data_IF_730167325774
#
_entry.id   IF_730167325774
#
_cell.length_a   1.000
_cell.length_b   1.000
_cell.length_c   1.000
_cell.angle_alpha   90.00
_cell.angle_beta   90.00
_cell.angle_gamma   90.00
#
_symmetry.space_group_name_H-M   'P 1'
#
loop_
_entity.id
_entity.type
_entity.pdbx_description
1 polymer ?
#
# COMPACT_ATOMS: atom_id res chain seq x y z
N UNK A 1 -19.04 -45.85 -35.47
CA UNK A 1 -17.22 -45.00 -35.82
C UNK A 1 -17.56 -43.67 -35.40
N UNK A 2 -17.81 -42.86 -35.87
CA UNK A 2 -17.75 -41.17 -36.30
C UNK A 2 -18.20 -40.76 -34.19
N UNK A 3 -18.87 -41.65 -33.68
CA UNK A 3 -19.54 -41.11 -32.44
C UNK A 3 -18.20 -41.30 -31.39
N UNK A 4 -17.36 -41.95 -31.49
CA UNK A 4 -16.52 -42.74 -30.71
C UNK A 4 -15.07 -42.05 -30.80
N UNK A 5 -14.67 -41.72 -32.70
CA UNK A 5 -14.05 -40.44 -32.89
C UNK A 5 -13.94 -39.39 -32.30
N UNK A 6 -15.10 -38.90 -32.15
CA UNK A 6 -15.81 -37.56 -31.61
C UNK A 6 -15.65 -36.98 -30.30
N UNK A 7 -15.88 -38.64 -29.22
CA UNK A 7 -15.85 -38.94 -27.93
C UNK A 7 -14.28 -38.41 -27.48
N UNK A 8 -13.16 -39.02 -28.61
CA UNK A 8 -11.98 -39.19 -27.98
C UNK A 8 -10.98 -38.20 -28.43
N UNK A 9 -11.42 -37.17 -29.29
CA UNK A 9 -11.19 -35.97 -29.73
C UNK A 9 -11.10 -34.82 -28.69
N UNK A 10 -12.97 -34.80 -28.28
CA UNK A 10 -13.37 -33.98 -27.50
C UNK A 10 -12.48 -34.27 -25.80
N UNK A 11 -12.46 -35.58 -25.05
CA UNK A 11 -11.26 -35.66 -24.07
C UNK A 11 -9.99 -35.65 -24.55
N UNK A 12 -9.24 -35.67 -25.61
CA UNK A 12 -7.74 -35.02 -26.00
C UNK A 12 -7.91 -33.36 -25.62
N UNK A 13 -9.51 -32.54 -26.19
CA UNK A 13 -9.01 -31.27 -26.16
C UNK A 13 -9.44 -31.19 -24.43
N UNK A 14 -10.26 -31.47 -23.78
CA UNK A 14 -10.49 -31.41 -22.63
C UNK A 14 -9.28 -31.55 -21.60
N UNK A 15 -8.48 -32.79 -21.84
CA UNK A 15 -7.22 -33.30 -21.13
C UNK A 15 -6.10 -31.96 -21.09
N UNK A 16 -5.98 -31.77 -22.75
CA UNK A 16 -5.13 -30.46 -22.82
C UNK A 16 -5.23 -29.53 -22.32
N UNK A 17 -6.45 -28.91 -22.26
CA UNK A 17 -7.07 -27.43 -21.85
C UNK A 17 -7.02 -27.68 -20.41
N UNK A 18 -7.06 -28.44 -19.56
CA UNK A 18 -7.16 -29.07 -18.08
C UNK A 18 -5.46 -28.86 -17.69
N UNK A 19 -4.90 -29.84 -18.74
CA UNK A 19 -3.05 -29.81 -18.62
C UNK A 19 -2.50 -28.72 -19.08
N UNK A 20 -3.05 -27.79 -19.30
CA UNK A 20 -2.73 -25.88 -19.98
C UNK A 20 -3.27 -25.27 -18.93
N UNK A 21 -4.39 -25.53 -18.08
CA UNK A 21 -4.51 -24.54 -17.07
C UNK A 21 -4.06 -25.23 -15.63
N UNK A 22 -3.33 -26.58 -15.67
CA UNK A 22 -2.58 -27.01 -14.45
C UNK A 22 -1.23 -26.61 -14.41
N UNK A 23 -0.29 -26.42 -15.40
CA UNK A 23 0.56 -25.13 -15.71
C UNK A 23 1.21 -24.17 -14.82
N UNK A 24 -0.41 -23.79 -14.34
CA UNK A 24 -0.43 -22.41 -13.65
C UNK A 24 0.41 -22.04 -12.08
N UNK A 25 0.04 -23.32 -11.87
CA UNK A 25 0.49 -23.51 -10.04
C UNK A 25 2.05 -23.45 -10.04
N UNK A 26 2.99 -24.06 -11.27
CA UNK A 26 4.12 -24.28 -11.10
C UNK A 26 5.12 -23.28 -11.35
N UNK A 27 5.57 -22.53 -9.90
CA UNK A 27 6.90 -21.64 -9.89
C UNK A 27 7.84 -22.18 -10.51
N UNK A 28 8.18 -21.33 -11.35
CA UNK A 28 9.33 -21.07 -12.54
C UNK A 28 10.47 -20.90 -11.83
N UNK A 29 11.60 -21.88 -10.77
CA UNK A 29 12.43 -20.88 -10.42
C UNK A 29 13.64 -20.76 -11.62
N UNK A 30 13.40 -19.55 -12.53
CA UNK A 30 14.67 -19.29 -13.19
C UNK A 30 15.15 -18.16 -12.60
N UNK A 31 16.18 -17.59 -11.56
CA UNK A 31 17.17 -16.71 -11.54
C UNK A 31 18.13 -16.85 -12.78
N UNK A 32 18.34 -15.41 -13.18
CA UNK A 32 19.22 -15.38 -13.78
C UNK A 32 21.05 -15.13 -13.09
N UNK A 33 21.93 -15.95 -13.46
CA UNK A 33 22.84 -15.46 -12.97
C UNK A 33 23.34 -14.32 -12.39
N UNK A 34 22.96 -13.41 -13.30
CA UNK A 34 23.26 -11.74 -12.94
C UNK A 34 22.08 -11.46 -11.89
N UNK A 35 20.83 -11.91 -11.72
CA UNK A 35 19.44 -11.60 -10.91
C UNK A 35 20.29 -11.97 -9.28
N UNK A 36 20.49 -13.58 -9.17
CA UNK A 36 21.26 -13.96 -7.98
C UNK A 36 22.78 -13.04 -7.51
N UNK A 37 23.97 -12.72 -8.19
CA UNK A 37 24.86 -12.04 -8.39
C UNK A 37 23.77 -10.72 -7.60
N UNK A 38 23.16 -10.40 -8.51
CA UNK A 38 22.31 -8.81 -7.21
C UNK A 38 22.10 -8.81 -5.95
N UNK A 39 21.03 -10.23 -6.02
CA UNK A 39 20.68 -10.85 -4.55
C UNK A 39 21.31 -10.82 -3.50
N UNK A 40 22.59 -11.59 -3.68
CA UNK A 40 24.11 -11.75 -3.09
C UNK A 40 24.76 -10.38 -2.22
N UNK A 41 24.71 -9.35 -3.70
CA UNK A 41 25.48 -8.09 -3.14
C UNK A 41 24.20 -7.29 -2.37
N UNK A 42 22.77 -7.38 -2.44
CA UNK A 42 22.05 -6.38 -1.76
C UNK A 42 22.29 -7.36 -0.44
N UNK A 43 22.02 -8.78 -0.12
CA UNK A 43 21.89 -9.34 1.34
C UNK A 43 23.69 -8.69 1.85
N UNK A 44 24.66 -8.68 1.04
CA UNK A 44 25.80 -8.32 1.79
C UNK A 44 26.15 -6.65 2.76
N UNK A 45 24.56 -5.88 1.91
CA UNK A 45 24.98 -4.57 2.16
C UNK A 45 24.71 -4.53 3.48
N UNK A 46 25.46 -3.25 4.96
CA UNK A 46 24.80 -3.01 6.07
C UNK A 46 23.63 -2.42 6.18
N UNK A 47 23.03 -3.33 7.05
CA UNK A 47 21.40 -3.20 7.44
C UNK A 47 20.21 -3.71 6.53
N UNK A 48 21.25 -4.51 5.56
CA UNK A 48 20.11 -5.18 5.43
C UNK A 48 20.07 -6.72 5.90
N UNK A 49 18.94 -7.21 6.12
CA UNK A 49 18.75 -8.31 7.31
C UNK A 49 18.56 -9.37 6.07
N UNK A 50 17.50 -9.54 4.86
CA UNK A 50 16.74 -10.60 4.32
C UNK A 50 16.81 -9.94 3.03
N UNK A 51 16.92 -10.85 2.23
CA UNK A 51 16.77 -10.49 0.61
C UNK A 51 16.09 -12.52 0.09
N UNK A 52 15.15 -11.87 -0.43
CA UNK A 52 14.42 -12.99 -1.09
C UNK A 52 13.46 -12.70 -2.79
N UNK A 53 14.16 -13.22 -3.42
CA UNK A 53 13.80 -13.36 -4.87
C UNK A 53 12.95 -14.06 -5.31
N UNK A 54 11.89 -13.96 -6.25
CA UNK A 54 11.57 -14.63 -7.28
C UNK A 54 11.37 -14.39 -8.45
N UNK A 55 11.19 -15.30 -9.44
CA UNK A 55 11.36 -14.99 -10.72
C UNK A 55 9.58 -15.79 -11.35
N UNK A 56 8.62 -14.82 -12.22
CA UNK A 56 7.59 -15.42 -12.65
C UNK A 56 7.40 -15.35 -13.71
N UNK A 57 6.98 -16.27 -14.76
CA UNK A 57 6.12 -16.08 -15.90
C UNK A 57 4.31 -16.74 -15.83
N UNK A 58 3.78 -15.59 -16.07
CA UNK A 58 2.42 -15.74 -16.14
C UNK A 58 2.12 -16.49 -17.33
N UNK A 59 1.43 -17.86 -16.87
CA UNK A 59 0.78 -18.63 -17.72
C UNK A 59 -0.91 -18.18 -17.96
N UNK A 60 -1.17 -18.70 -19.19
CA UNK A 60 -0.44 -19.09 -20.69
C UNK A 60 0.02 -18.60 -21.28
N UNK A 61 0.19 -17.01 -21.02
CA UNK A 61 0.74 -16.48 -21.86
C UNK A 61 2.35 -16.17 -22.42
N UNK A 62 2.78 -16.99 -21.67
CA UNK A 62 4.55 -16.92 -21.57
C UNK A 62 5.13 -15.62 -22.21
N UNK A 63 4.80 -14.43 -21.28
CA UNK A 63 4.79 -13.30 -21.30
C UNK A 63 6.50 -13.58 -21.06
N UNK A 64 7.19 -12.14 -20.96
CA UNK A 64 8.46 -11.89 -20.35
C UNK A 64 8.37 -11.74 -18.91
N UNK A 65 9.24 -12.68 -18.24
CA UNK A 65 9.49 -13.02 -17.44
C UNK A 65 9.34 -11.69 -15.85
N UNK A 66 8.69 -11.54 -14.87
CA UNK A 66 9.10 -10.57 -14.26
C UNK A 66 9.77 -10.94 -12.58
N UNK A 67 10.75 -10.29 -12.57
CA UNK A 67 11.59 -10.20 -11.60
C UNK A 67 11.00 -9.45 -10.30
N UNK A 68 11.23 -10.04 -9.39
CA UNK A 68 10.36 -10.06 -7.62
C UNK A 68 11.16 -9.98 -7.05
N UNK A 69 11.78 -8.61 -6.00
CA UNK A 69 12.62 -8.59 -4.69
C UNK A 69 12.45 -8.05 -3.84
N UNK A 70 12.17 -8.77 -2.62
CA UNK A 70 11.52 -8.51 -1.74
C UNK A 70 12.83 -8.32 -0.54
N UNK A 71 13.07 -7.27 0.05
CA UNK A 71 14.26 -6.82 1.18
C UNK A 71 13.68 -5.98 2.15
N UNK A 72 13.65 -7.05 3.83
CA UNK A 72 14.17 -6.42 4.35
C UNK A 72 15.49 -5.24 4.67
N UNK A 73 15.37 -4.33 5.41
CA UNK A 73 16.61 -3.54 5.62
C UNK A 73 15.94 -2.52 7.14
N UNK A 74 16.85 -2.12 7.95
CA UNK A 74 17.25 -0.95 8.61
C UNK A 74 17.16 0.08 8.00
N UNK A 75 16.52 1.16 8.10
CA UNK A 75 16.44 2.83 8.18
C UNK A 75 17.61 3.44 7.83
N UNK A 76 18.50 2.30 8.46
CA UNK A 76 19.97 3.33 8.25
C UNK A 76 20.67 2.85 6.90
N UNK A 77 20.36 1.27 6.64
CA UNK A 77 20.39 0.43 5.44
C UNK A 77 19.64 1.27 4.02
N UNK A 78 18.45 1.98 4.15
CA UNK A 78 17.84 2.29 3.14
C UNK A 78 18.48 2.79 2.06
N UNK A 79 19.57 3.94 2.35
CA UNK A 79 19.99 4.71 1.39
C UNK A 79 20.91 3.74 0.52
N UNK A 80 21.54 3.18 1.38
CA UNK A 80 22.38 2.31 0.75
C UNK A 80 22.15 1.09 -0.26
N UNK A 81 20.98 0.34 -0.13
CA UNK A 81 20.13 -0.36 -0.54
C UNK A 81 19.36 0.36 -2.04
N UNK A 82 19.06 1.27 -2.16
CA UNK A 82 18.51 2.17 -2.95
C UNK A 82 19.63 2.44 -3.74
N UNK A 83 20.92 3.25 -3.42
CA UNK A 83 22.20 3.40 -3.95
C UNK A 83 22.70 2.10 -5.01
N UNK A 84 22.97 1.20 -4.32
CA UNK A 84 23.62 -0.34 -5.37
C UNK A 84 21.85 -0.78 -6.31
N UNK A 85 20.67 -0.88 -6.09
CA UNK A 85 20.02 -1.08 -6.92
C UNK A 85 19.76 0.01 -7.88
N UNK A 86 19.78 1.17 -7.73
CA UNK A 86 20.25 1.91 -8.80
C UNK A 86 21.25 1.72 -9.32
N UNK A 87 22.67 1.33 -9.12
CA UNK A 87 23.96 1.85 -9.54
C UNK A 87 24.37 0.11 -10.33
N UNK A 88 23.06 -0.70 -9.86
CA UNK A 88 23.13 -2.36 -10.30
C UNK A 88 23.88 -2.51 -11.93
N UNK A 89 24.29 -2.87 -12.63
CA UNK A 89 24.69 -3.72 -13.75
C UNK A 89 23.00 -4.22 -14.36
N UNK A 90 22.55 -4.76 -13.77
CA UNK A 90 21.16 -5.95 -14.01
C UNK A 90 20.49 -4.99 -14.92
N UNK A 91 19.96 -5.63 -15.80
CA UNK A 91 19.37 -5.13 -17.34
C UNK A 91 18.06 -5.50 -17.30
N UNK A 92 17.42 -6.11 -16.29
CA UNK A 92 15.77 -6.44 -16.32
C UNK A 92 15.12 -5.63 -15.41
N UNK A 93 14.00 -5.14 -15.65
CA UNK A 93 13.16 -4.42 -14.65
C UNK A 93 12.68 -5.46 -13.75
N UNK A 94 12.99 -4.56 -12.12
CA UNK A 94 12.57 -5.52 -10.88
C UNK A 94 11.10 -4.70 -10.50
N UNK A 95 10.02 -6.19 -10.23
CA UNK A 95 8.94 -5.13 -8.62
C UNK A 95 10.21 -5.89 -7.58
N UNK A 96 9.94 -4.66 -7.36
CA UNK A 96 10.55 -4.48 -5.75
C UNK A 96 9.53 -4.32 -4.78
N UNK A 97 9.50 -4.99 -3.57
CA UNK A 97 9.16 -5.44 -2.04
C UNK A 97 10.02 -4.69 -1.11
N UNK A 98 10.38 -3.48 -0.46
CA UNK A 98 10.78 -3.01 0.66
C UNK A 98 10.11 -2.91 1.72
N UNK A 99 11.00 -3.80 2.63
CA UNK A 99 10.19 -3.62 4.24
C UNK A 99 11.19 -2.88 5.47
N UNK A 100 11.09 -1.51 5.58
CA UNK A 100 12.14 -0.48 6.58
C UNK A 100 11.69 -1.19 7.73
N UNK A 101 12.64 -1.60 8.47
CA UNK A 101 12.60 -1.45 9.75
C UNK A 101 12.90 -0.51 10.73
N UNK A 102 12.61 0.58 11.14
CA UNK A 102 12.57 1.65 12.03
C UNK A 102 12.89 1.42 13.86
N UNK A 103 13.65 2.64 14.08
CA UNK A 103 14.21 2.54 15.58
C UNK A 103 13.12 3.00 16.71
N UNK A 104 11.89 3.13 16.12
CA UNK A 104 10.88 3.21 16.61
C UNK A 104 9.78 2.03 16.64
N UNK A 105 9.94 1.43 15.82
CA UNK A 105 9.62 0.08 15.53
C UNK A 105 8.59 0.49 14.71
N UNK A 106 7.88 1.37 13.92
CA UNK A 106 7.35 1.35 12.64
C UNK A 106 7.85 0.85 11.83
N UNK A 107 6.70 0.17 11.04
CA UNK A 107 7.30 -0.65 9.51
C UNK A 107 6.79 -0.08 8.31
N UNK A 108 8.05 0.62 7.41
CA UNK A 108 7.69 0.90 6.15
C UNK A 108 7.65 -0.06 5.03
N UNK A 109 6.52 -0.28 4.55
CA UNK A 109 6.62 -1.55 3.44
C UNK A 109 6.88 -0.41 1.98
N UNK A 110 7.77 -0.14 1.16
CA UNK A 110 7.64 0.44 -0.41
C UNK A 110 7.58 -0.65 -1.22
N UNK A 111 6.79 -0.53 -1.94
CA UNK A 111 6.65 -0.98 -3.34
C UNK A 111 6.54 -0.13 -4.51
N UNK A 112 7.33 -0.40 -5.36
CA UNK A 112 7.58 -0.20 -6.68
C UNK A 112 7.26 -0.99 -8.15
N UNK A 113 6.80 -1.11 -8.75
CA UNK A 113 6.21 -1.46 -10.05
C UNK A 113 6.86 -0.95 -11.06
N UNK A 114 7.74 -2.23 -12.14
CA UNK A 114 8.32 -1.21 -13.55
C UNK A 114 6.67 -0.70 -13.90
N UNK A 115 5.48 -0.90 -14.05
CA UNK A 115 4.26 -0.71 -15.08
C UNK A 115 3.94 1.14 -14.33
N UNK A 116 4.62 1.34 -13.38
CA UNK A 116 4.13 2.68 -12.26
C UNK A 116 4.32 3.68 -13.35
N UNK A 117 3.50 4.82 -13.14
CA UNK A 117 4.18 5.76 -13.84
C UNK A 117 4.64 7.17 -13.78
N UNK A 118 6.52 6.37 -13.16
CA UNK A 118 7.29 7.47 -12.41
C UNK A 118 8.24 8.05 -13.42
N UNK A 119 8.94 8.68 -13.61
CA UNK A 119 9.02 9.67 -14.87
C UNK A 119 10.84 8.34 -14.77
N UNK A 120 10.68 8.43 -16.08
CA UNK A 120 12.02 7.09 -16.32
C UNK A 120 13.26 8.16 -17.08
N UNK A 121 14.16 8.25 -15.92
CA UNK A 121 15.49 8.87 -15.81
C UNK A 121 16.39 7.72 -15.12
N UNK A 122 16.20 6.55 -14.49
CA UNK A 122 17.00 5.49 -13.57
C UNK A 122 17.25 4.20 -14.33
N UNK A 123 18.24 3.57 -13.98
CA UNK A 123 18.75 2.41 -14.80
C UNK A 123 17.10 1.33 -14.08
N UNK A 124 17.32 0.15 -15.22
CA UNK A 124 15.66 -0.88 -15.01
C UNK A 124 15.61 -1.33 -13.50
N UNK A 125 16.93 -1.41 -12.87
CA UNK A 125 16.84 -2.27 -11.83
C UNK A 125 16.10 -1.04 -10.53
N UNK A 126 16.44 0.62 -10.87
CA UNK A 126 16.26 1.20 -9.72
C UNK A 126 14.98 1.15 -9.68
N UNK A 127 14.71 1.02 -8.26
CA UNK A 127 13.23 1.64 -7.68
C UNK A 127 12.59 2.96 -7.79
N UNK A 128 11.44 3.26 -8.44
CA UNK A 128 11.10 3.87 -8.57
C UNK A 128 9.16 4.00 -7.81
N UNK A 129 9.74 4.68 -6.53
CA UNK A 129 8.11 4.91 -5.71
C UNK A 129 7.39 6.26 -6.44
N UNK A 130 8.17 7.04 -6.75
CA UNK A 130 7.30 8.79 -6.92
C UNK A 130 7.07 9.73 -5.74
N UNK A 131 8.28 9.53 -5.04
CA UNK A 131 8.16 9.82 -3.96
C UNK A 131 9.53 9.91 -2.88
N UNK A 132 9.80 10.41 -2.40
CA UNK A 132 10.96 10.85 -1.33
C UNK A 132 11.26 9.23 -0.13
N UNK A 133 11.78 8.23 -0.66
CA UNK A 133 11.37 7.15 0.62
C UNK A 133 12.09 7.38 1.68
N UNK A 134 13.82 7.40 1.32
CA UNK A 134 14.40 7.78 2.44
C UNK A 134 13.76 8.91 3.86
N UNK A 135 13.71 10.06 3.23
CA UNK A 135 13.35 11.26 3.80
C UNK A 135 11.71 10.78 4.43
N UNK A 136 10.72 10.03 3.69
CA UNK A 136 9.57 9.89 4.47
C UNK A 136 9.29 9.06 5.41
N UNK A 137 10.31 7.58 5.25
CA UNK A 137 10.45 6.92 6.14
C UNK A 137 10.93 7.27 7.43
N UNK A 138 11.98 8.01 7.74
CA UNK A 138 12.32 8.91 8.22
C UNK A 138 11.28 9.73 9.38
N UNK A 139 10.53 10.39 8.71
CA UNK A 139 8.92 11.26 8.87
C UNK A 139 8.19 10.18 8.95
N UNK A 140 8.08 9.23 9.12
CA UNK A 140 6.73 8.13 9.72
C UNK A 140 7.11 7.87 10.73
N UNK A 141 8.67 7.49 11.23
CA UNK A 141 9.16 7.01 12.55
C UNK A 141 9.32 8.03 14.15
N UNK A 142 8.80 8.93 13.23
CA UNK A 142 9.54 10.53 13.89
C UNK A 142 7.54 10.68 14.30
N UNK A 143 6.92 10.68 13.66
CA UNK A 143 5.35 11.28 13.85
C UNK A 143 4.79 9.98 14.17
N UNK A 144 4.71 8.55 13.62
CA UNK A 144 3.95 7.77 14.05
C UNK A 144 4.87 6.13 13.91
N UNK A 145 5.10 6.68 15.39
CA UNK A 145 5.82 5.44 15.96
C UNK A 145 5.71 4.23 16.45
N UNK A 146 5.56 3.24 16.25
CA UNK A 146 4.82 1.62 15.96
C UNK A 146 3.80 1.13 15.06
N UNK A 147 3.17 2.20 13.89
CA UNK A 147 2.77 2.04 12.88
C UNK A 147 3.03 1.04 11.70
N UNK A 148 2.63 0.39 11.03
CA UNK A 148 2.83 -0.21 9.64
C UNK A 148 1.85 0.70 9.07
N UNK A 149 2.63 0.98 8.20
CA UNK A 149 2.17 2.10 6.94
C UNK A 149 3.22 1.50 5.49
N UNK A 150 1.88 1.91 4.57
CA UNK A 150 2.53 1.23 3.54
C UNK A 150 1.99 2.83 2.38
N UNK A 151 3.25 3.51 2.48
CA UNK A 151 3.19 4.63 1.37
C UNK A 151 3.44 4.03 -0.10
N UNK A 152 2.29 4.94 -0.92
CA UNK A 152 1.65 4.50 -2.10
C UNK A 152 1.16 5.80 -3.14
N UNK A 153 1.68 5.60 -4.53
CA UNK A 153 1.09 6.72 -5.03
C UNK A 153 -0.07 6.31 -5.82
N UNK A 154 -1.57 6.58 -5.86
CA UNK A 154 -2.55 6.04 -6.01
C UNK A 154 -3.15 6.52 -7.57
N UNK A 155 -4.06 6.42 -7.94
CA UNK A 155 -4.52 6.51 -9.06
C UNK A 155 -4.82 8.47 -9.19
N UNK A 156 -4.14 8.78 -10.09
CA UNK A 156 -4.21 10.38 -10.60
C UNK A 156 -2.76 11.05 -9.86
N UNK A 157 -2.45 10.31 -9.23
CA UNK A 157 -0.95 10.89 -8.49
C UNK A 157 -0.77 10.99 -7.12
N UNK A 158 -2.09 10.81 -6.63
CA UNK A 158 -2.68 10.97 -5.22
C UNK A 158 -1.55 10.60 -4.16
N UNK A 159 -0.61 10.86 -3.35
CA UNK A 159 0.15 10.37 -2.26
C UNK A 159 -0.57 10.06 -0.85
N UNK A 160 -0.72 7.92 -0.84
CA UNK A 160 -2.02 7.47 0.14
C UNK A 160 -1.32 6.80 1.21
N UNK A 161 -1.03 6.88 2.67
CA UNK A 161 -0.85 6.33 3.69
C UNK A 161 -1.62 5.19 3.80
N UNK A 162 -1.42 3.81 3.44
CA UNK A 162 -2.03 2.74 4.36
C UNK A 162 -1.19 2.40 5.19
N UNK A 163 -2.28 2.58 6.46
CA UNK A 163 -1.99 2.02 7.91
C UNK A 163 -2.40 0.49 7.70
N UNK A 164 -1.66 -0.44 8.09
CA UNK A 164 -1.90 -2.07 7.78
C UNK A 164 -2.10 -2.64 9.64
N UNK A 165 -2.73 -3.66 9.60
CA UNK A 165 -2.52 -4.20 10.91
C UNK A 165 -1.40 -4.97 11.33
N UNK A 166 -0.80 -5.13 11.73
CA UNK A 166 0.26 -5.74 12.20
C UNK A 166 1.06 -6.69 11.62
N UNK A 167 1.99 -6.74 10.54
CA UNK A 167 2.19 -7.59 9.51
C UNK A 167 2.57 -8.94 10.16
N UNK A 168 2.89 -8.95 11.71
CA UNK A 168 3.53 -10.31 12.40
C UNK A 168 2.66 -10.04 13.53
N UNK A 169 1.77 -9.43 14.20
CA UNK A 169 0.73 -10.08 15.69
C UNK A 169 -0.81 -9.30 15.34
N UNK A 170 -1.40 -10.49 14.89
CA UNK A 170 -2.75 -10.59 14.80
C UNK A 170 -3.27 -10.41 16.51
N UNK A 171 -2.81 -10.65 17.12
CA UNK A 171 -3.07 -10.51 18.81
C UNK A 171 -3.20 -9.47 19.62
N UNK A 172 -2.60 -8.81 19.32
CA UNK A 172 -3.38 -7.00 20.45
C UNK A 172 -4.30 -6.81 20.59
N UNK A 173 -4.96 -7.21 21.36
CA UNK A 173 -6.02 -7.13 21.85
C UNK A 173 -6.81 -5.56 22.06
N UNK A 174 -8.49 -5.86 21.36
CA UNK A 174 -9.14 -4.64 21.38
C UNK A 174 -9.06 -4.00 19.70
N UNK A 175 -9.84 -4.01 18.72
CA UNK A 175 -9.75 -3.23 17.61
C UNK A 175 -10.00 -2.01 18.13
N UNK A 176 -8.85 -1.26 18.37
CA UNK A 176 -8.82 0.29 18.37
C UNK A 176 -8.96 0.41 16.82
N UNK A 177 -10.17 1.07 17.07
CA UNK A 177 -10.67 1.51 15.41
C UNK A 177 -9.54 2.42 14.91
N UNK A 178 -10.42 3.60 14.22
CA UNK A 178 -9.14 4.73 13.32
C UNK A 178 -8.42 5.40 14.21
N UNK A 179 -8.28 5.18 15.99
CA UNK A 179 -7.83 6.43 16.41
C UNK A 179 -6.16 6.31 16.51
N UNK A 180 -5.72 5.13 15.70
CA UNK A 180 -4.49 4.67 16.10
C UNK A 180 -3.71 5.21 14.99
N UNK A 181 -4.75 5.77 13.57
CA UNK A 181 -4.09 6.53 12.43
C UNK A 181 -4.23 7.89 12.37
N UNK A 182 -4.78 8.33 13.54
CA UNK A 182 -5.02 9.57 13.99
C UNK A 182 -3.24 10.72 14.13
N UNK A 183 -2.17 9.91 13.80
CA UNK A 183 -1.14 10.94 14.18
C UNK A 183 -0.82 11.02 12.73
N UNK A 184 -0.87 9.97 11.74
CA UNK A 184 -1.15 10.42 10.21
C UNK A 184 -1.76 11.25 9.43
N UNK A 185 -3.13 11.76 10.22
CA UNK A 185 -3.76 12.78 9.99
C UNK A 185 -3.19 13.95 10.53
N UNK A 186 -2.86 13.70 12.05
CA UNK A 186 -2.20 15.16 11.99
C UNK A 186 -0.94 15.75 11.53
N UNK A 187 0.11 14.84 10.79
CA UNK A 187 0.80 15.13 10.25
C UNK A 187 1.10 14.89 8.86
N UNK A 188 -0.25 15.03 8.56
CA UNK A 188 -0.31 14.61 6.58
C UNK A 188 0.55 15.47 6.09
N UNK A 189 0.58 16.89 6.45
CA UNK A 189 1.49 18.18 5.52
C UNK A 189 2.84 17.94 5.90
N UNK A 190 3.10 16.93 7.21
CA UNK A 190 5.00 17.02 6.91
C UNK A 190 5.52 15.69 6.40
N UNK A 191 4.20 14.72 6.12
CA UNK A 191 4.91 13.79 5.49
C UNK A 191 4.52 14.00 4.15
N UNK A 192 3.85 14.82 3.56
CA UNK A 192 3.57 15.30 2.10
C UNK A 192 5.21 16.60 1.55
N UNK A 193 5.41 16.91 2.42
CA UNK A 193 6.82 17.73 2.22
C UNK A 193 7.75 16.56 2.84
N UNK A 194 8.08 15.56 3.19
CA UNK A 194 8.75 15.06 3.44
C UNK A 194 8.94 13.57 2.21
N UNK A 195 8.10 13.61 1.76
CA UNK A 195 7.76 12.71 0.44
C UNK A 195 8.33 13.47 -1.02
N UNK A 196 8.67 14.95 -0.27
CA UNK A 196 8.91 15.67 -1.35
C UNK A 196 8.10 15.77 -2.59
N UNK A 197 6.84 16.47 -2.23
CA UNK A 197 5.59 16.42 -2.99
C UNK A 197 5.15 18.13 -2.44
N UNK A 198 4.57 18.86 -3.37
CA UNK A 198 4.12 20.15 -3.17
C UNK A 198 2.82 20.03 -1.48
N UNK A 199 3.08 21.43 -1.21
CA UNK A 199 2.14 21.34 0.32
C UNK A 199 0.56 21.48 0.12
N UNK A 200 0.17 22.07 -1.63
CA UNK A 200 -0.64 22.27 -2.09
C UNK A 200 -1.63 20.63 -2.91
N UNK A 201 -1.09 19.51 -2.50
CA UNK A 201 -1.26 18.43 -2.91
C UNK A 201 -2.10 17.66 -1.85
N UNK A 202 -3.54 16.90 -2.00
CA UNK A 202 -4.33 16.08 -1.58
C UNK A 202 -3.46 15.07 -0.89
N UNK A 203 -3.58 14.47 0.07
CA UNK A 203 -3.54 13.20 0.63
C UNK A 203 -4.49 12.32 1.01
N UNK A 204 -4.42 11.05 1.18
CA UNK A 204 -5.39 9.72 1.18
C UNK A 204 -4.54 9.57 2.30
N UNK A 205 -5.57 9.00 3.36
CA UNK A 205 -5.38 8.17 4.91
C UNK A 205 -6.11 6.85 4.79
N UNK A 206 -5.20 6.25 4.80
CA UNK A 206 -6.34 4.47 4.25
C UNK A 206 -6.06 3.82 5.38
N UNK A 207 -7.08 2.65 6.10
CA UNK A 207 -6.90 1.96 6.87
C UNK A 207 -8.18 0.78 6.66
N UNK A 208 -8.32 -0.31 7.56
CA UNK A 208 -9.51 -1.30 7.23
C UNK A 208 -11.12 -0.51 7.80
N UNK A 209 -10.95 0.62 9.21
CA UNK A 209 -11.47 1.65 9.95
C UNK A 209 -11.05 2.88 9.27
N UNK A 210 -10.64 3.51 8.18
CA UNK A 210 -10.63 4.96 8.12
C UNK A 210 -10.35 4.66 6.61
N UNK A 211 -10.89 5.69 5.84
CA UNK A 211 -10.59 5.94 4.66
C UNK A 211 -11.00 7.39 4.58
N UNK A 212 -9.92 8.80 4.30
CA UNK A 212 -10.53 10.15 4.28
C UNK A 212 -9.07 10.39 2.93
N UNK A 213 -9.65 11.31 2.12
CA UNK A 213 -9.30 12.61 1.77
C UNK A 213 -8.79 13.27 2.20
N UNK A 214 -7.37 14.07 2.87
CA UNK A 214 -7.31 15.67 3.41
C UNK A 214 -6.91 16.94 2.46
N UNK A 215 -7.54 17.55 2.28
CA UNK A 215 -7.37 19.07 1.12
C UNK A 215 -6.19 19.82 1.61
N UNK A 216 -5.80 20.47 1.19
CA UNK A 216 -4.62 21.40 1.82
C UNK A 216 -5.15 21.97 3.03
N UNK A 217 -4.21 22.50 3.96
CA UNK A 217 -4.78 22.99 5.25
C UNK A 217 -5.79 21.95 6.13
N UNK A 218 -6.86 20.98 5.55
CA UNK A 218 -7.58 20.43 6.90
C UNK A 218 -7.21 19.97 7.98
N UNK A 219 -5.80 19.03 7.56
CA UNK A 219 -5.36 18.12 8.44
C UNK A 219 -5.67 18.54 9.63
N UNK A 220 -5.79 19.71 9.98
CA UNK A 220 -6.04 20.35 11.89
C UNK A 220 -7.63 19.98 11.90
N UNK A 221 -8.44 20.65 11.10
CA UNK A 221 -9.88 20.33 11.03
C UNK A 221 -10.30 18.69 11.10
N UNK A 222 -9.86 18.46 10.72
CA UNK A 222 -10.19 16.41 10.72
C UNK A 222 -9.63 16.00 11.61
N UNK A 223 -8.17 16.23 12.18
CA UNK A 223 -7.92 15.87 13.30
C UNK A 223 -8.92 16.20 14.64
N UNK A 224 -9.21 17.34 14.36
CA UNK A 224 -10.15 18.22 15.57
C UNK A 224 -11.58 17.14 15.35
N UNK A 225 -11.93 17.23 14.41
CA UNK A 225 -13.42 15.99 13.99
C UNK A 225 -13.27 14.39 14.21
N UNK A 226 -11.95 13.84 13.76
CA UNK A 226 -12.10 12.46 14.14
C UNK A 226 -11.69 12.13 15.25
N UNK A 227 -11.13 12.67 16.01
CA UNK A 227 -10.60 13.01 17.56
C UNK A 227 -12.26 13.07 18.26
N UNK A 228 -12.94 14.02 17.90
CA UNK A 228 -14.57 14.07 18.76
C UNK A 228 -15.26 13.10 18.07
N UNK A 229 -15.02 12.61 16.98
CA UNK A 229 -15.95 11.09 16.72
C UNK A 229 -15.67 9.65 17.40
N UNK A 230 -14.20 9.86 18.11
CA UNK A 230 -13.75 9.12 18.53
C UNK A 230 -14.20 9.18 20.14
N UNK A 231 -14.46 9.94 20.42
CA UNK A 231 -14.83 10.33 21.78
C UNK A 231 -16.49 10.36 22.06
N UNK A 232 -16.96 10.15 20.59
CA UNK A 232 -18.26 9.79 20.39
C UNK A 232 -18.61 8.14 19.82
N UNK A 233 -17.98 7.83 20.12
CA UNK A 233 -17.35 6.35 20.41
C UNK A 233 -17.77 4.99 18.75
N UNK A 234 -17.24 6.12 18.00
CA UNK A 234 -16.78 5.83 16.44
C UNK A 234 -15.87 4.39 16.44
N UNK A 235 -16.38 3.69 15.75
CA UNK A 235 -15.01 3.11 15.71
C UNK A 235 -14.23 2.51 14.16
N UNK A 236 -15.27 3.19 13.31
CA UNK A 236 -15.23 3.00 11.66
C UNK A 236 -15.63 4.53 11.01
N UNK A 237 -15.05 5.09 10.40
CA UNK A 237 -15.20 6.17 8.84
C UNK A 237 -14.79 6.37 8.20
N UNK A 238 -15.52 6.37 6.92
CA UNK A 238 -15.17 6.86 5.89
C UNK A 238 -15.98 7.73 4.49
N UNK A 239 -15.05 8.48 4.16
CA UNK A 239 -16.10 9.96 3.56
C UNK A 239 -16.04 10.17 1.75
N UNK A 240 -14.16 9.87 1.67
CA UNK A 240 -14.01 10.21 0.17
C UNK A 240 -13.01 9.55 -0.55
N UNK A 241 -12.28 8.28 -0.12
CA UNK A 241 -10.56 8.00 -0.43
C UNK A 241 -11.79 6.95 -1.70
N UNK A 242 -10.06 6.02 -1.79
CA UNK A 242 -10.82 4.92 -3.09
C UNK A 242 -11.63 3.87 -2.75
N UNK A 243 -12.77 4.32 -1.34
CA UNK A 243 -13.55 3.38 -0.89
C UNK A 243 -14.79 4.18 -1.68
N UNK A 244 -14.81 4.78 -3.09
CA UNK A 244 -16.21 4.89 -3.66
C UNK A 244 -16.77 3.87 -2.97
N UNK A 245 -18.39 4.79 -2.67
CA UNK A 245 -19.47 3.65 -2.57
C UNK A 245 -20.10 3.02 -3.69
N UNK A 246 -20.01 1.88 -3.66
CA UNK A 246 -20.76 0.84 -5.06
C UNK A 246 -21.65 1.64 -5.67
N UNK A 247 -22.88 2.53 -4.97
CA UNK A 247 -23.68 3.30 -5.84
C UNK A 247 -22.87 4.46 -6.49
N UNK A 248 -21.74 4.99 -6.94
CA UNK A 248 -21.01 6.08 -7.28
C UNK A 248 -21.58 7.50 -6.51
N UNK A 249 -22.23 7.77 -5.22
CA UNK A 249 -22.24 8.66 -4.47
C UNK A 249 -21.53 9.22 -3.52
N UNK A 250 -21.14 10.21 -3.16
CA UNK A 250 -20.04 10.59 -2.39
C UNK A 250 -20.96 10.52 -0.76
N UNK A 251 -20.48 10.30 0.30
CA UNK A 251 -21.26 10.15 1.48
C UNK A 251 -20.36 9.43 2.39
N UNK A 252 -20.40 10.26 3.48
CA UNK A 252 -19.60 9.70 5.25
C UNK A 252 -20.65 8.36 5.32
N UNK A 253 -19.55 7.09 5.42
CA UNK A 253 -19.98 6.12 5.78
C UNK A 253 -19.30 5.84 7.59
N UNK A 254 -19.95 5.70 9.04
CA UNK A 254 -19.47 5.40 10.04
C UNK A 254 -19.88 4.64 10.61
N UNK A 255 -19.20 3.90 11.89
CA UNK A 255 -19.47 2.64 12.72
C UNK A 255 -19.59 3.26 13.53
N UNK A 256 -20.90 3.54 14.63
CA UNK A 256 -20.85 4.19 15.71
C UNK A 256 -22.38 4.11 16.60
N UNK A 257 -22.55 4.05 18.05
CA UNK A 257 -23.38 3.98 18.46
C UNK A 257 -25.09 5.08 18.22
N UNK A 258 -26.01 4.33 18.08
CA UNK A 258 -27.25 4.64 17.41
C UNK A 258 -27.46 6.27 18.77
N UNK A 259 -27.04 6.02 19.84
CA UNK A 259 -27.03 6.98 20.34
C UNK A 259 -26.81 7.89 20.41
N UNK A 260 -25.47 8.85 19.76
CA UNK A 260 -24.83 9.29 19.08
C UNK A 260 -24.50 9.65 17.24
N UNK A 261 -25.79 9.24 16.86
CA UNK A 261 -25.60 9.53 15.72
C UNK A 261 -26.08 11.02 15.18
N UNK A 262 -27.10 11.63 16.21
CA UNK A 262 -27.37 13.45 15.38
C UNK A 262 -26.03 13.66 16.13
N UNK A 263 -25.28 13.23 17.12
CA UNK A 263 -24.47 14.43 17.82
C UNK A 263 -23.38 14.45 16.49
N UNK A 264 -22.94 13.25 15.87
CA UNK A 264 -21.80 13.00 14.87
C UNK A 264 -22.30 13.83 13.43
N UNK A 265 -23.69 13.87 12.70
CA UNK A 265 -24.00 14.66 12.06
C UNK A 265 -23.87 15.89 12.39
N UNK A 266 -23.64 16.33 13.58
CA UNK A 266 -23.75 18.12 13.76
C UNK A 266 -22.49 17.76 14.07
N UNK A 267 -21.46 17.11 14.23
CA UNK A 267 -20.28 17.47 14.46
C UNK A 267 -19.42 17.59 12.89
N UNK A 268 -20.25 16.91 11.95
CA UNK A 268 -19.61 16.53 10.58
C UNK A 268 -19.74 18.07 10.16
N UNK A 269 -21.21 18.25 10.12
CA UNK A 269 -21.88 19.55 9.64
C UNK A 269 -21.15 20.56 9.95
N UNK A 270 -20.40 21.23 10.89
CA UNK A 270 -20.12 22.14 11.96
C UNK A 270 -18.31 21.92 11.69
N UNK A 271 -17.97 20.97 11.17
CA UNK A 271 -16.60 20.50 10.88
C UNK A 271 -15.71 21.78 10.20
N UNK A 272 -16.47 22.29 9.08
CA UNK A 272 -16.18 23.37 8.01
C UNK A 272 -15.54 22.19 7.07
N UNK A 273 -15.27 21.10 6.84
CA UNK A 273 -14.62 20.35 5.97
C UNK A 273 -15.15 20.05 4.58
N UNK A 274 -14.33 19.85 3.51
CA UNK A 274 -15.18 19.68 2.48
C UNK A 274 -16.25 18.43 2.48
N UNK A 275 -16.33 17.49 3.21
CA UNK A 275 -17.19 16.32 3.63
C UNK A 275 -18.62 16.82 4.36
N UNK A 276 -18.24 18.22 4.72
CA UNK A 276 -19.58 18.43 5.80
C UNK A 276 -21.29 18.21 5.18
N UNK A 277 -21.03 18.58 3.78
CA UNK A 277 -22.07 18.60 3.23
C UNK A 277 -23.01 17.04 2.71
N UNK A 278 -21.72 16.28 2.83
CA UNK A 278 -21.96 14.75 2.26
C UNK A 278 -23.55 14.10 3.35
N UNK A 279 -24.22 12.81 2.94
CA UNK A 279 -24.79 12.22 3.65
C UNK A 279 -23.86 11.47 4.39
N UNK A 280 -24.58 11.61 5.87
CA UNK A 280 -23.79 10.38 6.97
C UNK A 280 -25.01 9.34 6.50
N UNK A 281 -24.28 8.04 6.58
CA UNK A 281 -24.76 6.85 6.39
C UNK A 281 -24.04 5.86 7.82
N UNK A 282 -25.38 5.87 8.75
CA UNK A 282 -24.63 4.58 9.91
C UNK A 282 -24.52 3.23 9.62
N UNK A 283 -23.43 2.78 9.82
CA UNK A 283 -23.28 1.14 9.39
C UNK A 283 -23.48 0.36 10.73
N UNK A 284 -24.29 -0.43 10.86
CA UNK A 284 -24.62 -1.07 12.11
C UNK A 284 -23.36 -2.46 12.38
N UNK A 285 -22.94 -2.30 13.85
CA UNK A 285 -22.12 -2.95 15.05
C UNK A 285 -22.38 -4.22 14.77
#
# INVERSE_FOLDING_TARGET
>A
MSVVIAAVFALATGALLLAAWSLDDTHFDRPSTEFDELGAELESLPGVEAVEMERWVEAPTFSDPTSWMFVTVSDAGLPGLLEAACTSGYPDEITWHIRVRTPAASDVALNASPSDPVPTASAPSCPGFGFDAVRLTKELDRVAPGLAVQPSIWDKGVLAFLAMDDLDQPDAGTPTGFADTLPLVEHADALLTAAGRDADEVVEVNSPDLSLMIEPGESDAYLALLTDLVHLGATAFWADGEGTPIDGVEKVQIVAPDGRHAAIEDAIESSGLHIADLEVRFIEQ
#
